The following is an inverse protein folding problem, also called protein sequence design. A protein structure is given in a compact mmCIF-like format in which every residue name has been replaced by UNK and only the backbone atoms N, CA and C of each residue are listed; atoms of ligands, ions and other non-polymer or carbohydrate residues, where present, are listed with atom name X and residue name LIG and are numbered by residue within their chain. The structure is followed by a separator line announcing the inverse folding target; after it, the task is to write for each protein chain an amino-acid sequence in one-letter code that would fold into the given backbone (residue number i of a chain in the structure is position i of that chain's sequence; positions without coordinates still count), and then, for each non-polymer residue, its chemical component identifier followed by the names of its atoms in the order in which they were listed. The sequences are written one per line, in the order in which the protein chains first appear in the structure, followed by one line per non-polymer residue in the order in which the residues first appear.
data_IF_329771166752
#
_entry.id   IF_329771166752
#
_cell.length_a   1.000
_cell.length_b   1.000
_cell.length_c   1.000
_cell.angle_alpha   90.00
_cell.angle_beta   90.00
_cell.angle_gamma   90.00
#
_symmetry.space_group_name_H-M   'P 1'
#
loop_
_entity.id
_entity.type
_entity.pdbx_description
1 polymer ?
#
# COMPACT_ATOMS: atom_id res chain seq x y z
N UNK A 1 30.05 42.26 39.66
CA UNK A 1 30.76 42.08 41.48
C UNK A 1 28.94 41.71 42.03
N UNK A 2 28.91 40.88 43.03
CA UNK A 2 30.02 40.43 43.96
C UNK A 2 29.63 38.33 43.61
N UNK A 3 30.76 37.50 44.21
CA UNK A 3 30.20 36.16 44.27
C UNK A 3 30.13 36.17 45.80
N UNK A 4 28.92 34.88 46.00
CA UNK A 4 29.22 33.45 46.67
C UNK A 4 28.70 32.62 46.49
N UNK A 5 28.92 31.05 46.12
CA UNK A 5 29.39 30.24 47.00
C UNK A 5 28.63 29.17 47.96
N UNK A 6 28.58 27.87 46.94
CA UNK A 6 27.56 26.63 47.39
C UNK A 6 27.36 26.40 48.64
N UNK A 7 26.49 25.44 48.99
CA UNK A 7 26.47 24.13 49.92
C UNK A 7 25.89 22.93 49.31
N UNK A 8 26.36 21.38 49.40
CA UNK A 8 25.80 20.61 48.76
C UNK A 8 25.52 20.48 50.32
N UNK A 9 23.91 19.56 50.34
CA UNK A 9 23.20 18.90 51.00
C UNK A 9 22.80 17.25 50.83
N UNK A 10 23.91 16.44 51.03
CA UNK A 10 23.21 15.17 50.62
C UNK A 10 22.03 14.42 51.51
N UNK A 11 21.02 13.63 51.19
CA UNK A 11 20.29 13.49 52.81
C UNK A 11 20.05 11.29 51.57
N UNK A 12 20.79 10.62 52.51
CA UNK A 12 20.14 9.43 52.55
C UNK A 12 18.86 9.31 53.24
N UNK A 13 17.90 8.63 52.05
CA UNK A 13 16.81 7.73 52.89
C UNK A 13 16.71 6.82 52.97
N UNK A 14 16.98 5.76 53.67
CA UNK A 14 16.65 4.10 53.78
C UNK A 14 15.08 4.20 54.46
N UNK A 15 14.21 3.71 53.54
CA UNK A 15 13.12 2.87 53.51
C UNK A 15 12.86 1.43 53.58
N UNK A 16 12.75 1.13 54.87
CA UNK A 16 12.45 -0.44 54.84
C UNK A 16 10.90 -0.25 54.15
N UNK A 17 10.71 -1.61 53.29
CA UNK A 17 9.19 -2.05 53.24
C UNK A 17 9.99 -3.72 53.07
N UNK A 18 8.37 -4.28 53.69
CA UNK A 18 8.24 -5.32 54.14
C UNK A 18 7.57 -6.34 52.80
N UNK A 19 7.96 -7.25 52.33
CA UNK A 19 7.53 -8.43 51.45
C UNK A 19 6.41 -9.46 51.50
N UNK A 20 4.88 -9.07 51.25
CA UNK A 20 4.49 -10.22 51.28
C UNK A 20 4.66 -11.33 49.82
N UNK A 21 4.97 -12.77 50.41
CA UNK A 21 5.74 -13.37 49.26
C UNK A 21 4.33 -14.30 48.69
N UNK A 22 4.68 -14.15 46.98
CA UNK A 22 4.72 -14.93 46.22
C UNK A 22 5.04 -16.41 46.08
N UNK A 23 4.18 -17.27 46.17
CA UNK A 23 4.23 -18.58 45.89
C UNK A 23 4.64 -18.51 44.15
N UNK A 24 5.26 -19.93 44.02
CA UNK A 24 6.25 -20.25 42.87
C UNK A 24 5.47 -20.90 42.15
N UNK A 25 5.10 -20.50 40.67
CA UNK A 25 5.16 -21.69 39.60
C UNK A 25 6.73 -21.25 38.67
N UNK A 26 7.68 -22.33 38.23
CA UNK A 26 8.50 -22.29 37.51
C UNK A 26 7.87 -22.47 36.05
N UNK A 27 8.44 -21.53 35.00
CA UNK A 27 8.11 -21.68 33.95
C UNK A 27 8.84 -22.89 33.42
N UNK A 28 7.74 -24.05 33.11
CA UNK A 28 7.72 -25.27 32.45
C UNK A 28 7.76 -24.95 31.07
N UNK A 29 8.98 -24.47 30.76
CA UNK A 29 9.49 -24.93 29.10
C UNK A 29 8.59 -26.40 28.73
N UNK A 30 7.79 -26.02 28.00
CA UNK A 30 7.16 -27.85 27.09
C UNK A 30 7.99 -27.80 26.09
N UNK A 31 8.31 -29.36 26.66
CA UNK A 31 9.49 -29.97 26.06
C UNK A 31 9.05 -30.86 25.22
N UNK A 32 8.19 -30.47 23.79
CA UNK A 32 7.63 -31.46 23.20
C UNK A 32 8.94 -32.87 22.93
N UNK A 33 8.62 -33.94 23.80
CA UNK A 33 9.19 -35.05 24.01
C UNK A 33 8.91 -35.93 22.41
N UNK A 34 10.01 -36.41 21.90
CA UNK A 34 9.74 -36.79 20.43
C UNK A 34 9.17 -37.88 20.35
N UNK A 35 8.54 -38.38 20.69
CA UNK A 35 7.50 -40.07 20.43
C UNK A 35 6.13 -39.70 20.08
N UNK A 36 5.70 -39.87 18.99
CA UNK A 36 4.65 -39.84 18.01
C UNK A 36 3.09 -40.62 19.05
N UNK A 37 1.97 -39.94 18.65
CA UNK A 37 0.62 -40.77 19.39
C UNK A 37 -0.15 -40.21 20.40
N UNK A 38 -0.13 -38.81 20.90
CA UNK A 38 -1.17 -38.00 21.23
C UNK A 38 -1.38 -36.75 21.43
N UNK A 39 -1.25 -36.45 19.85
CA UNK A 39 -2.27 -34.84 19.24
C UNK A 39 -2.78 -35.01 18.18
N UNK A 40 -4.50 -35.06 18.46
CA UNK A 40 -5.54 -35.78 17.70
C UNK A 40 -6.41 -34.21 17.59
N UNK A 41 -6.34 -33.85 16.00
CA UNK A 41 -7.13 -33.42 15.72
C UNK A 41 -8.56 -32.37 15.71
N UNK A 42 -9.55 -31.54 16.12
CA UNK A 42 -10.37 -31.28 16.48
C UNK A 42 -11.65 -31.42 14.99
N UNK A 43 -12.82 -31.49 15.38
CA UNK A 43 -13.91 -31.53 14.06
C UNK A 43 -13.84 -30.06 13.33
N UNK A 44 -14.65 -30.02 12.40
CA UNK A 44 -14.53 -29.27 11.47
C UNK A 44 -15.49 -28.11 11.31
N UNK A 45 -15.88 -26.82 10.93
CA UNK A 45 -16.66 -26.03 10.37
C UNK A 45 -16.28 -24.48 9.89
N UNK A 46 -16.14 -23.90 8.98
CA UNK A 46 -15.94 -22.31 9.01
C UNK A 46 -14.64 -21.56 8.89
N UNK A 47 -15.11 -20.35 8.45
CA UNK A 47 -13.36 -19.63 8.84
C UNK A 47 -13.53 -18.52 7.85
N UNK A 48 -12.75 -17.34 8.28
CA UNK A 48 -12.37 -16.23 7.83
C UNK A 48 -12.25 -15.11 9.01
N UNK A 49 -10.77 -14.10 8.75
CA UNK A 49 -10.45 -13.31 9.37
C UNK A 49 -10.60 -11.98 8.80
N UNK A 50 -11.33 -10.87 9.95
CA UNK A 50 -11.23 -9.65 9.74
C UNK A 50 -12.15 -9.41 11.60
N UNK A 51 -11.36 -8.69 11.95
CA UNK A 51 -11.76 -8.40 13.23
C UNK A 51 -13.31 -7.78 13.54
N UNK A 52 -13.72 -8.75 14.77
CA UNK A 52 -13.59 -10.05 15.48
C UNK A 52 -14.35 -10.17 16.46
N UNK A 53 -14.70 -11.24 17.40
CA UNK A 53 -14.56 -12.30 16.74
C UNK A 53 -15.01 -13.58 17.83
N UNK A 54 -15.86 -14.81 17.10
CA UNK A 54 -14.65 -15.86 16.72
C UNK A 54 -14.37 -16.71 17.62
N UNK A 55 -13.97 -18.18 17.53
CA UNK A 55 -14.55 -19.11 16.40
C UNK A 55 -14.42 -20.73 17.23
N UNK A 56 -14.31 -21.72 16.07
CA UNK A 56 -13.72 -22.64 16.06
C UNK A 56 -13.65 -23.48 14.68
N UNK A 57 -12.15 -24.08 14.42
CA UNK A 57 -12.19 -23.96 12.89
C UNK A 57 -11.08 -25.39 12.85
N UNK A 58 -10.95 -25.75 11.87
CA UNK A 58 -11.30 -25.83 9.87
C UNK A 58 -11.27 -27.33 9.37
N UNK A 59 -11.85 -27.49 8.22
CA UNK A 59 -11.04 -27.88 7.20
C UNK A 59 -11.88 -28.59 5.79
N UNK A 60 -12.09 -28.72 4.81
CA UNK A 60 -11.48 -28.17 3.93
C UNK A 60 -12.32 -28.99 2.41
N UNK A 61 -12.83 -28.19 1.58
CA UNK A 61 -12.26 -27.69 -0.19
C UNK A 61 -13.16 -27.38 -1.21
N UNK A 62 -13.11 -26.53 -1.61
CA UNK A 62 -12.28 -25.44 -2.49
C UNK A 62 -12.50 -24.06 -1.93
N UNK A 63 -13.75 -23.65 -0.68
CA UNK A 63 -13.04 -23.60 0.57
C UNK A 63 -13.68 -24.60 1.25
N UNK A 64 -14.81 -25.00 1.22
CA UNK A 64 -15.28 -26.24 1.92
C UNK A 64 -16.81 -26.06 1.94
N UNK A 65 -18.24 -26.56 1.47
CA UNK A 65 -18.96 -26.84 1.45
C UNK A 65 -19.52 -27.37 3.23
N UNK A 66 -20.77 -27.25 3.84
CA UNK A 66 -22.00 -26.41 4.03
C UNK A 66 -23.09 -27.34 4.64
N UNK A 67 -23.88 -25.74 5.28
CA UNK A 67 -25.06 -26.19 5.83
C UNK A 67 -25.80 -25.37 6.84
N UNK A 68 -26.97 -24.99 6.52
CA UNK A 68 -27.51 -24.30 7.26
C UNK A 68 -27.71 -24.19 8.90
N UNK A 69 -28.02 -22.75 9.45
CA UNK A 69 -29.48 -22.57 10.69
C UNK A 69 -29.87 -21.23 10.41
N UNK A 70 -30.56 -20.71 11.67
CA UNK A 70 -30.64 -19.33 11.27
C UNK A 70 -29.53 -17.91 11.19
N UNK A 71 -30.14 -17.34 10.22
CA UNK A 71 -29.12 -15.68 10.71
C UNK A 71 -29.26 -15.19 12.25
N UNK A 72 -28.47 -14.76 12.43
CA UNK A 72 -28.19 -14.00 14.26
C UNK A 72 -27.15 -12.99 13.66
N UNK A 73 -27.90 -12.31 13.85
CA UNK A 73 -26.03 -11.34 12.87
C UNK A 73 -25.30 -10.14 14.21
N UNK A 74 -26.11 -10.13 15.10
CA UNK A 74 -25.13 -9.41 16.55
C UNK A 74 -24.96 -10.38 17.60
N UNK A 75 -25.19 -11.67 17.49
CA UNK A 75 -24.68 -12.87 18.65
C UNK A 75 -25.42 -12.82 19.75
N UNK A 76 -27.12 -12.47 19.81
CA UNK A 76 -27.64 -11.88 20.80
C UNK A 76 -28.41 -12.86 21.55
N UNK A 77 -28.67 -13.72 20.57
CA UNK A 77 -29.28 -15.20 20.63
C UNK A 77 -31.02 -15.22 20.31
N UNK A 78 -31.25 -13.81 19.19
CA UNK A 78 -32.64 -14.02 19.09
C UNK A 78 -32.43 -14.31 17.47
N UNK A 79 -33.10 -14.76 16.30
CA UNK A 79 -33.05 -15.20 15.28
C UNK A 79 -33.38 -13.71 14.41
N UNK A 80 -32.97 -13.63 13.44
CA UNK A 80 -33.09 -12.20 12.55
C UNK A 80 -34.82 -11.78 11.70
N UNK A 81 -35.33 -13.27 11.93
CA UNK A 81 -36.64 -12.88 11.54
C UNK A 81 -37.69 -12.47 13.08
N UNK A 82 -37.19 -12.87 14.05
CA UNK A 82 -38.35 -12.50 15.27
C UNK A 82 -37.54 -11.85 15.96
N UNK A 83 -36.12 -10.93 15.72
CA UNK A 83 -35.60 -9.73 16.14
C UNK A 83 -36.14 -8.78 15.72
N UNK A 84 -36.39 -7.71 17.03
CA UNK A 84 -37.26 -6.21 16.27
C UNK A 84 -35.38 -5.43 16.45
N UNK A 85 -34.58 -5.60 16.46
CA UNK A 85 -32.92 -5.23 15.89
C UNK A 85 -31.97 -5.80 15.74
N UNK A 86 -32.00 -6.30 14.23
CA UNK A 86 -31.41 -7.42 14.12
C UNK A 86 -29.81 -7.26 13.63
N UNK A 87 -29.44 -5.98 14.29
CA UNK A 87 -28.21 -5.07 14.13
C UNK A 87 -27.48 -4.91 15.67
N UNK A 88 -28.55 -4.65 16.57
CA UNK A 88 -28.03 -3.91 18.22
C UNK A 88 -28.58 -4.36 18.77
N UNK A 89 -27.55 -5.62 19.29
CA UNK A 89 -27.67 -6.77 20.62
C UNK A 89 -28.92 -5.79 21.89
N UNK A 90 -29.73 -6.77 21.77
CA UNK A 90 -30.98 -6.38 23.18
C UNK A 90 -32.17 -7.77 23.31
N UNK A 91 -30.98 -9.09 23.76
CA UNK A 91 -31.82 -10.20 24.09
C UNK A 91 -33.17 -10.12 25.06
N UNK A 92 -33.75 -8.48 25.60
CA UNK A 92 -34.88 -8.48 25.93
C UNK A 92 -35.90 -8.22 24.84
N UNK A 93 -35.91 -7.53 24.02
CA UNK A 93 -36.43 -7.47 23.04
C UNK A 93 -37.47 -6.16 23.10
N UNK A 94 -37.23 -5.13 23.73
CA UNK A 94 -38.05 -4.28 24.58
C UNK A 94 -38.32 -3.66 23.34
N UNK A 95 -39.63 -3.22 23.37
CA UNK A 95 -40.78 -2.28 22.27
C UNK A 95 -41.42 -1.65 22.51
N UNK A 96 -41.64 0.00 22.92
CA UNK A 96 -41.82 0.39 24.17
C UNK A 96 -43.61 0.98 23.30
N UNK A 97 -43.29 1.43 21.92
CA UNK A 97 -44.64 1.62 20.97
C UNK A 97 -45.06 1.02 20.80
N UNK A 98 -45.06 -0.38 20.44
CA UNK A 98 -45.47 -1.47 19.64
C UNK A 98 -45.13 -1.26 18.09
N UNK A 99 -44.23 -0.27 17.52
CA UNK A 99 -44.81 -0.17 15.74
C UNK A 99 -43.24 -1.48 15.22
N UNK A 100 -43.01 -1.86 15.74
CA UNK A 100 -41.70 -3.59 15.54
C UNK A 100 -40.45 -3.28 15.09
N UNK A 101 -40.02 -2.03 15.70
CA UNK A 101 -38.65 -1.88 15.76
C UNK A 101 -38.71 -1.42 17.44
N UNK A 102 -37.28 -2.35 17.98
CA UNK A 102 -36.44 -2.57 19.54
C UNK A 102 -36.34 -1.32 20.10
N UNK A 103 -36.78 -1.08 21.51
CA UNK A 103 -36.12 0.32 21.82
C UNK A 103 -34.47 0.61 21.89
N UNK A 104 -33.73 -0.59 21.31
CA UNK A 104 -32.33 -0.46 21.73
C UNK A 104 -31.61 -0.15 19.98
N UNK A 105 -32.35 0.21 19.54
CA UNK A 105 -32.34 0.57 17.68
C UNK A 105 -33.35 1.82 17.30
N UNK A 106 -34.45 2.03 18.08
CA UNK A 106 -35.34 2.76 17.74
C UNK A 106 -35.02 3.91 18.09
N UNK A 107 -34.85 5.05 16.63
CA UNK A 107 -34.28 6.68 16.81
C UNK A 107 -35.02 7.33 17.46
N UNK A 108 -36.91 6.64 17.51
CA UNK A 108 -38.22 7.24 18.23
C UNK A 108 -38.98 6.18 19.28
N UNK A 109 -37.86 5.66 20.28
CA UNK A 109 -38.27 4.89 21.22
C UNK A 109 -40.16 4.75 22.16
N UNK A 110 -40.77 5.97 22.02
CA UNK A 110 -42.22 6.53 22.44
C UNK A 110 -42.93 6.59 21.55
N UNK A 111 -42.95 7.14 19.98
CA UNK A 111 -43.48 7.80 19.08
C UNK A 111 -43.76 6.92 17.61
N UNK A 112 -43.74 5.74 17.55
CA UNK A 112 -43.97 4.74 16.59
C UNK A 112 -43.78 5.15 14.93
N UNK A 113 -42.51 5.00 14.42
CA UNK A 113 -42.29 5.18 13.12
C UNK A 113 -41.34 3.98 12.51
N UNK A 114 -41.81 2.82 11.66
CA UNK A 114 -41.49 1.64 11.37
C UNK A 114 -40.39 2.13 10.20
N UNK A 115 -40.41 3.22 9.84
CA UNK A 115 -39.55 3.27 8.72
C UNK A 115 -38.22 4.19 9.47
N UNK A 116 -38.34 4.58 10.25
CA UNK A 116 -36.68 5.09 11.23
C UNK A 116 -36.31 6.30 10.41
N UNK A 117 -37.23 6.80 10.28
CA UNK A 117 -37.09 8.06 9.24
C UNK A 117 -35.90 9.05 10.06
N UNK A 118 -34.43 9.44 9.95
CA UNK A 118 -34.12 10.93 10.24
C UNK A 118 -33.18 11.69 9.42
N UNK A 119 -33.81 12.53 8.76
CA UNK A 119 -33.48 13.47 7.65
C UNK A 119 -32.45 13.90 7.61
N UNK A 120 -31.67 14.67 9.12
CA UNK A 120 -30.37 15.35 9.01
C UNK A 120 -28.80 14.29 9.55
N UNK A 121 -29.51 13.11 10.20
CA UNK A 121 -29.05 11.94 10.62
C UNK A 121 -28.39 12.66 12.40
N UNK A 122 -29.62 12.80 13.37
CA UNK A 122 -28.86 13.01 14.85
C UNK A 122 -29.50 11.88 15.24
N UNK A 123 -29.27 12.52 16.87
CA UNK A 123 -29.71 11.21 17.55
C UNK A 123 -31.17 11.05 17.65
N UNK A 124 -32.01 11.12 17.26
CA UNK A 124 -33.69 11.45 16.73
C UNK A 124 -34.01 10.90 15.55
N UNK A 125 -35.66 10.24 15.68
CA UNK A 125 -36.02 10.10 14.19
C UNK A 125 -36.88 11.36 14.22
N UNK A 126 -37.47 11.53 12.40
CA UNK A 126 -38.39 12.99 12.38
C UNK A 126 -39.74 12.58 12.96
N UNK A 127 -39.58 11.53 13.44
CA UNK A 127 -41.41 11.40 14.16
C UNK A 127 -41.45 12.18 15.57
N UNK A 128 -40.13 12.30 16.50
CA UNK A 128 -40.23 12.67 17.74
C UNK A 128 -39.00 13.79 17.71
N UNK A 129 -38.29 13.96 16.82
CA UNK A 129 -38.05 15.63 16.50
C UNK A 129 -38.61 16.78 16.66
N UNK A 130 -38.60 18.15 17.32
CA UNK A 130 -39.01 19.04 16.96
C UNK A 130 -38.53 20.21 16.11
N UNK A 131 -37.11 19.88 15.15
CA UNK A 131 -36.37 20.53 14.04
C UNK A 131 -35.69 19.63 13.16
N UNK A 132 -36.27 19.09 12.65
CA UNK A 132 -36.32 17.67 11.63
C UNK A 132 -34.72 17.54 10.62
N UNK A 133 -34.39 18.50 10.34
CA UNK A 133 -33.58 18.81 9.23
C UNK A 133 -32.12 19.62 9.43
N UNK A 134 -32.33 19.77 11.17
CA UNK A 134 -31.06 20.13 11.89
C UNK A 134 -31.11 21.50 11.56
N UNK A 135 -31.27 22.67 10.97
CA UNK A 135 -31.04 23.75 10.57
C UNK A 135 -31.27 25.02 11.38
N UNK A 136 -31.78 24.08 12.60
CA UNK A 136 -32.06 24.77 14.00
C UNK A 136 -32.91 26.18 14.35
N UNK A 137 -33.83 26.03 13.65
CA UNK A 137 -35.07 26.60 13.21
C UNK A 137 -36.15 25.58 13.18
N UNK A 138 -36.96 25.05 14.39
CA UNK A 138 -38.10 24.21 14.95
C UNK A 138 -39.00 24.47 13.90
N UNK A 139 -39.68 23.09 13.24
CA UNK A 139 -40.49 22.53 12.41
C UNK A 139 -41.38 23.51 12.24
N UNK A 140 -42.06 24.26 13.85
CA UNK A 140 -43.05 25.05 13.25
C UNK A 140 -43.18 26.50 13.35
N UNK A 141 -42.16 27.38 13.21
CA UNK A 141 -41.51 28.23 12.66
C UNK A 141 -41.06 28.48 11.23
N UNK A 142 -40.49 27.48 10.51
CA UNK A 142 -39.78 27.31 9.86
C UNK A 142 -41.07 26.99 8.72
N UNK A 143 -39.97 27.47 7.60
CA UNK A 143 -40.32 27.91 5.82
C UNK A 143 -40.40 26.57 5.29
N UNK A 144 -39.27 25.67 5.71
CA UNK A 144 -39.26 24.87 4.77
C UNK A 144 -39.00 23.45 5.81
N UNK A 145 -39.66 23.01 6.55
CA UNK A 145 -39.53 22.18 7.77
C UNK A 145 -39.16 20.70 7.38
N UNK A 146 -38.06 20.67 5.83
CA UNK A 146 -38.16 18.78 5.40
C UNK A 146 -37.06 19.28 4.54
N UNK A 147 -36.03 20.68 4.68
CA UNK A 147 -35.25 21.16 3.72
C UNK A 147 -34.35 22.26 4.15
N UNK A 148 -33.19 21.47 5.09
CA UNK A 148 -32.17 22.43 5.75
C UNK A 148 -31.54 24.05 4.79
N UNK A 149 -32.61 25.00 5.88
CA UNK A 149 -32.52 26.24 5.23
C UNK A 149 -32.17 27.14 6.28
N UNK A 150 -31.26 27.21 7.31
CA UNK A 150 -30.89 28.16 8.31
C UNK A 150 -30.95 29.98 8.33
N UNK A 151 -30.93 30.15 7.14
CA UNK A 151 -31.39 31.97 7.15
C UNK A 151 -32.52 32.49 6.53
N UNK A 152 -33.17 31.08 6.01
CA UNK A 152 -35.23 31.10 5.87
C UNK A 152 -35.77 32.47 5.10
N UNK A 153 -34.39 32.45 3.51
CA UNK A 153 -34.34 33.01 2.80
C UNK A 153 -36.26 32.32 2.40
N UNK A 154 -36.84 33.62 1.26
CA UNK A 154 -37.92 33.93 1.19
C UNK A 154 -38.45 35.21 0.33
N UNK A 155 -38.19 34.65 -1.07
CA UNK A 155 -37.43 35.48 -2.14
C UNK A 155 -39.25 36.84 -2.29
N UNK A 156 -40.05 36.03 -2.56
CA UNK A 156 -41.14 36.51 -3.43
C UNK A 156 -42.46 37.04 -1.94
N UNK A 157 -42.42 36.21 -0.79
CA UNK A 157 -43.51 36.50 0.46
C UNK A 157 -44.21 35.25 0.16
N UNK A 158 -44.40 34.60 -0.48
CA UNK A 158 -45.47 33.19 -0.20
C UNK A 158 -45.43 32.52 1.15
N UNK A 159 -44.62 32.54 1.54
CA UNK A 159 -43.98 31.83 2.99
C UNK A 159 -43.57 30.69 3.32
N UNK A 160 -43.22 30.08 1.71
CA UNK A 160 -42.59 29.13 1.64
C UNK A 160 -41.21 29.26 1.77
N UNK A 161 -40.08 28.48 1.86
CA UNK A 161 -38.40 29.51 2.06
C UNK A 161 -38.00 28.82 0.26
N UNK A 162 -37.23 29.74 -0.07
CA UNK A 162 -36.02 29.49 -1.39
C UNK A 162 -35.64 28.19 -1.10
N UNK A 163 -35.48 27.11 -0.57
CA UNK A 163 -34.76 25.81 -0.34
C UNK A 163 -35.73 25.11 -1.20
N UNK A 164 -37.22 25.58 -0.93
CA UNK A 164 -38.15 24.50 -0.84
C UNK A 164 -39.45 24.82 -1.97
N UNK A 165 -39.68 26.12 -1.94
CA UNK A 165 -40.33 26.67 -2.98
C UNK A 165 -40.53 26.63 -4.44
N UNK A 166 -41.22 25.83 -5.47
CA UNK A 166 -40.96 25.75 -6.91
C UNK A 166 -40.91 26.47 -8.05
N UNK A 167 -41.27 27.92 -7.33
CA UNK A 167 -41.49 28.96 -8.39
C UNK A 167 -40.81 29.95 -7.48
N UNK A 168 -39.40 30.31 -7.16
CA UNK A 168 -38.76 30.67 -5.73
C UNK A 168 -38.79 32.57 -6.24
N UNK A 169 -39.18 32.92 -7.07
CA UNK A 169 -39.57 34.65 -7.43
C UNK A 169 -41.18 35.12 -7.82
N UNK A 170 -41.87 34.01 -7.39
CA UNK A 170 -43.00 34.28 -7.60
C UNK A 170 -44.18 34.92 -9.06
N UNK A 171 -42.71 33.95 -10.07
CA UNK A 171 -43.81 34.91 -11.90
C UNK A 171 -44.30 33.67 -12.36
N UNK A 172 -44.50 32.41 -11.50
CA UNK A 172 -45.83 31.63 -12.84
C UNK A 172 -45.23 30.61 -12.79
N UNK A 173 -43.28 30.54 -13.04
CA UNK A 173 -42.79 29.61 -14.01
C UNK A 173 -42.21 28.91 -13.12
N UNK A 174 -41.87 27.40 -13.37
CA UNK A 174 -41.19 26.61 -11.95
C UNK A 174 -39.93 26.46 -11.60
N UNK A 175 -39.07 26.50 -11.03
CA UNK A 175 -37.33 26.54 -11.34
C UNK A 175 -37.20 25.64 -12.35
N UNK A 176 -37.54 24.82 -12.46
CA UNK A 176 -36.97 23.72 -13.04
C UNK A 176 -37.13 24.43 -14.75
N UNK A 177 -37.66 25.48 -15.08
CA UNK A 177 -37.90 26.08 -16.52
C UNK A 177 -38.07 27.28 -16.37
N UNK A 178 -37.82 27.87 -15.31
CA UNK A 178 -37.33 29.24 -14.72
C UNK A 178 -35.91 29.65 -15.72
N UNK A 179 -35.82 30.86 -16.32
CA UNK A 179 -34.15 31.24 -16.93
C UNK A 179 -33.35 32.21 -15.73
N UNK A 180 -34.14 32.44 -14.90
CA UNK A 180 -33.60 33.34 -13.68
C UNK A 180 -34.68 33.04 -12.45
N UNK A 181 -34.40 31.94 -11.78
CA UNK A 181 -35.37 31.49 -10.85
C UNK A 181 -34.99 32.69 -9.62
N UNK A 182 -33.79 32.73 -9.25
CA UNK A 182 -33.40 33.51 -8.23
C UNK A 182 -33.38 35.45 -8.45
N UNK A 183 -34.47 35.47 -9.56
CA UNK A 183 -34.65 37.03 -9.79
C UNK A 183 -36.13 37.37 -9.45
N UNK A 184 -36.40 38.25 -8.46
CA UNK A 184 -37.75 38.29 -8.08
C UNK A 184 -38.45 39.23 -8.82
N UNK A 185 -39.54 38.33 -9.42
CA UNK A 185 -40.69 38.87 -10.38
C UNK A 185 -40.08 38.54 -12.09
N UNK A 186 -38.77 37.58 -12.31
CA UNK A 186 -38.24 37.06 -13.74
C UNK A 186 -37.62 38.13 -14.31
N UNK A 187 -36.97 37.92 -15.76
CA UNK A 187 -36.78 38.69 -16.61
C UNK A 187 -38.22 38.90 -17.43
N UNK A 188 -38.14 40.16 -18.17
CA UNK A 188 -39.28 40.35 -19.57
C UNK A 188 -38.52 40.07 -20.83
N UNK A 189 -38.23 38.54 -21.04
CA UNK A 189 -37.96 38.54 -22.41
C UNK A 189 -36.72 37.11 -22.06
N UNK A 190 -35.85 36.87 -23.51
CA UNK A 190 -35.19 36.01 -23.83
C UNK A 190 -33.99 36.31 -23.41
N UNK A 191 -33.51 37.36 -22.28
CA UNK A 191 -32.60 37.77 -21.87
C UNK A 191 -31.70 37.23 -20.48
N UNK A 192 -31.14 36.23 -20.93
CA UNK A 192 -30.25 35.02 -20.21
C UNK A 192 -29.13 35.36 -19.96
N UNK A 193 -28.84 36.59 -20.33
CA UNK A 193 -26.89 36.99 -20.16
C UNK A 193 -27.21 38.41 -19.02
N UNK A 194 -28.38 38.02 -18.29
CA UNK A 194 -28.63 38.88 -16.71
C UNK A 194 -28.65 37.62 -15.80
N UNK A 195 -28.52 36.01 -15.94
CA UNK A 195 -28.63 35.39 -14.97
C UNK A 195 -27.69 34.53 -14.74
N UNK A 196 -27.13 34.04 -15.99
CA UNK A 196 -25.79 33.33 -16.30
C UNK A 196 -24.68 33.85 -16.80
N UNK A 197 -23.93 34.69 -15.79
CA UNK A 197 -22.42 35.07 -16.79
C UNK A 197 -21.50 33.60 -16.69
N UNK A 198 -20.96 34.58 -17.95
CA UNK A 198 -19.65 33.28 -18.93
C UNK A 198 -18.36 34.17 -19.06
N UNK A 199 -18.05 34.54 -17.72
CA UNK A 199 -16.82 35.79 -17.67
C UNK A 199 -15.45 35.31 -18.93
N UNK A 200 -15.49 34.32 -19.25
CA UNK A 200 -14.13 33.79 -20.10
C UNK A 200 -14.82 33.19 -21.56
N UNK A 201 -16.18 33.45 -21.54
CA UNK A 201 -16.74 32.75 -23.14
C UNK A 201 -16.68 31.52 -23.49
N UNK A 202 -16.24 30.57 -22.66
CA UNK A 202 -16.48 29.24 -22.98
C UNK A 202 -17.13 28.38 -23.33
N UNK A 203 -18.35 28.78 -22.87
CA UNK A 203 -19.92 28.20 -23.18
C UNK A 203 -20.49 27.70 -21.77
N UNK A 204 -19.44 27.57 -20.74
CA UNK A 204 -19.91 27.71 -19.24
C UNK A 204 -20.43 28.46 -18.43
N UNK A 205 -21.29 28.43 -17.99
CA UNK A 205 -21.55 29.51 -16.44
C UNK A 205 -21.11 29.82 -15.80
N UNK A 206 -20.01 30.77 -14.89
CA UNK A 206 -19.32 31.57 -13.99
C UNK A 206 -19.71 30.60 -12.71
N UNK A 207 -21.27 29.94 -12.57
CA UNK A 207 -21.97 29.18 -11.40
C UNK A 207 -21.66 27.86 -11.87
N UNK A 208 -21.03 27.10 -12.79
CA UNK A 208 -21.05 26.08 -13.02
C UNK A 208 -19.84 25.43 -13.47
N UNK A 209 -18.84 27.01 -13.86
CA UNK A 209 -17.69 26.32 -14.24
C UNK A 209 -16.91 26.23 -13.44
N UNK A 210 -15.95 25.11 -13.22
CA UNK A 210 -14.48 25.00 -12.31
C UNK A 210 -13.45 25.75 -12.53
N UNK A 211 -13.72 26.54 -13.56
CA UNK A 211 -12.28 27.69 -13.93
C UNK A 211 -12.67 28.44 -14.43
N UNK A 212 -13.52 29.70 -13.81
CA UNK A 212 -14.77 30.67 -14.29
C UNK A 212 -13.57 32.20 -15.04
N UNK A 213 -12.64 32.00 -14.97
CA UNK A 213 -11.85 32.97 -15.53
C UNK A 213 -10.64 32.18 -16.70
N UNK A 214 -10.92 31.08 -17.17
CA UNK A 214 -9.59 30.00 -17.62
C UNK A 214 -9.91 29.28 -18.63
N UNK A 215 -10.72 29.69 -20.22
CA UNK A 215 -11.49 28.79 -21.09
C UNK A 215 -11.13 27.35 -20.63
N UNK A 216 -12.20 26.14 -20.22
CA UNK A 216 -12.00 25.15 -20.07
C UNK A 216 -13.19 24.28 -20.36
N UNK A 217 -14.15 24.65 -21.70
CA UNK A 217 -15.01 23.97 -22.17
C UNK A 217 -15.41 22.48 -22.19
N UNK A 218 -14.43 21.67 -21.86
CA UNK A 218 -14.66 20.58 -21.32
C UNK A 218 -14.71 20.30 -19.92
N UNK A 219 -14.74 21.15 -19.10
CA UNK A 219 -14.62 20.76 -17.38
C UNK A 219 -13.94 19.88 -16.92
N UNK A 220 -12.75 19.84 -17.05
CA UNK A 220 -11.71 18.70 -16.80
C UNK A 220 -11.50 18.89 -15.48
N UNK A 221 -11.34 18.00 -14.47
CA UNK A 221 -11.47 17.75 -13.06
C UNK A 221 -10.66 16.34 -12.68
N UNK A 222 -9.27 16.15 -12.39
CA UNK A 222 -8.81 15.13 -12.55
C UNK A 222 -9.41 14.61 -11.04
N UNK A 223 -8.98 15.08 -9.44
CA UNK A 223 -8.97 14.77 -9.03
C UNK A 223 -10.32 14.73 -8.05
N UNK A 224 -11.28 15.84 -8.57
CA UNK A 224 -12.35 15.71 -7.96
C UNK A 224 -13.30 16.25 -6.97
N UNK A 225 -12.18 17.85 -6.90
CA UNK A 225 -12.01 18.68 -5.57
C UNK A 225 -13.05 19.85 -5.97
N UNK A 226 -13.43 19.60 -7.56
CA UNK A 226 -14.09 20.75 -7.30
C UNK A 226 -13.12 22.58 -8.55
N UNK A 227 -12.19 22.40 -8.27
CA UNK A 227 -11.00 23.31 -8.95
C UNK A 227 -10.87 22.52 -10.64
N UNK A 228 -11.05 23.03 -11.53
CA UNK A 228 -10.81 22.25 -12.91
C UNK A 228 -9.12 22.27 -13.41
N UNK A 229 -8.96 21.37 -13.77
CA UNK A 229 -7.56 21.03 -14.26
C UNK A 229 -6.65 22.15 -15.56
N UNK A 230 -7.24 23.36 -15.64
CA UNK A 230 -7.07 24.65 -16.16
C UNK A 230 -6.26 25.81 -15.25
N UNK A 231 -7.29 25.52 -14.37
CA UNK A 231 -7.12 26.25 -13.38
C UNK A 231 -6.14 25.83 -11.71
N UNK A 232 -6.23 24.93 -11.30
CA UNK A 232 -5.64 24.04 -10.45
C UNK A 232 -4.28 23.93 -10.38
N UNK A 233 -3.56 24.12 -9.63
CA UNK A 233 -2.24 23.73 -9.18
C UNK A 233 -1.63 22.54 -8.56
N UNK A 234 -2.37 21.95 -8.66
CA UNK A 234 -1.98 20.47 -8.01
C UNK A 234 -3.10 18.81 -8.33
N UNK A 235 -3.27 19.55 -9.60
CA UNK A 235 -4.22 18.23 -10.90
C UNK A 235 -4.66 16.70 -10.17
N UNK A 236 -3.82 16.44 -9.43
CA UNK A 236 -4.24 14.98 -8.96
C UNK A 236 -4.50 14.45 -7.41
N UNK A 237 -4.51 15.57 -6.74
CA UNK A 237 -4.99 15.80 -5.28
C UNK A 237 -3.48 14.92 -4.35
N UNK A 238 -2.60 14.86 -4.86
CA UNK A 238 -1.54 13.96 -4.22
C UNK A 238 -0.84 15.05 -2.79
N UNK A 239 -0.66 17.07 -2.98
CA UNK A 239 -0.38 17.69 -2.75
C UNK A 239 0.91 17.94 -3.05
N UNK A 240 1.58 17.91 -4.42
CA UNK A 240 2.88 18.03 -4.84
C UNK A 240 2.02 18.68 -6.24
N UNK A 241 2.48 20.39 -5.84
CA UNK A 241 2.29 20.61 -7.44
C UNK A 241 2.29 20.38 -8.51
N UNK A 242 1.55 20.62 -9.39
CA UNK A 242 2.08 20.64 -10.83
C UNK A 242 3.41 20.61 -10.83
N UNK A 243 3.75 21.97 -11.34
CA UNK A 243 5.30 22.37 -11.23
C UNK A 243 6.26 21.93 -10.84
N UNK A 244 6.44 20.76 -9.98
CA UNK A 244 7.42 19.87 -8.76
C UNK A 244 6.87 18.60 -9.04
N UNK A 245 5.79 17.89 -9.12
CA UNK A 245 5.19 17.09 -9.31
C UNK A 245 6.70 15.96 -10.84
N UNK A 246 6.54 14.91 -10.22
CA UNK A 246 7.13 13.92 -11.57
C UNK A 246 6.15 12.94 -12.01
N UNK A 247 5.19 13.16 -11.49
CA UNK A 247 3.84 12.09 -12.29
C UNK A 247 2.23 13.17 -12.46
N UNK A 248 2.33 14.48 -12.58
CA UNK A 248 1.12 15.24 -13.00
C UNK A 248 -0.25 15.26 -12.71
N UNK A 249 -0.63 13.57 -13.13
CA UNK A 249 -1.44 13.58 -13.79
C UNK A 249 -2.06 11.40 -13.01
N UNK A 250 -1.24 11.66 -12.52
CA UNK A 250 -1.03 9.96 -11.18
C UNK A 250 -0.92 10.16 -10.06
N UNK A 251 -1.43 10.07 -8.68
CA UNK A 251 -1.38 10.34 -7.55
C UNK A 251 0.04 9.40 -6.83
N UNK A 252 1.46 9.80 -6.76
CA UNK A 252 2.01 9.70 -6.32
C UNK A 252 2.98 10.51 -4.67
N UNK A 253 2.01 10.67 -3.62
CA UNK A 253 2.91 11.53 -2.94
C UNK A 253 4.18 11.38 -2.24
N UNK A 254 5.05 10.55 -2.32
CA UNK A 254 6.26 10.06 -2.01
C UNK A 254 7.24 10.50 -3.41
N UNK A 255 7.21 10.71 -4.48
CA UNK A 255 7.92 11.72 -5.69
C UNK A 255 8.64 10.69 -6.02
N UNK A 256 8.25 8.69 -5.69
CA UNK A 256 9.38 7.75 -6.18
C UNK A 256 9.72 7.73 -7.59
N UNK A 257 11.09 8.09 -8.20
CA UNK A 257 12.01 7.87 -9.18
C UNK A 257 13.13 7.02 -8.68
N UNK A 258 13.59 5.70 -9.40
CA UNK A 258 14.37 4.70 -8.63
C UNK A 258 15.11 4.89 -9.89
N UNK A 259 15.28 5.06 -10.94
CA UNK A 259 15.85 4.85 -12.09
C UNK A 259 16.55 6.22 -12.64
N UNK A 260 15.76 7.67 -12.31
CA UNK A 260 16.38 8.85 -11.86
C UNK A 260 16.50 9.84 -13.52
N UNK A 261 15.26 9.47 -14.42
CA UNK A 261 14.98 9.77 -15.87
C UNK A 261 14.31 10.96 -15.34
N UNK A 262 13.73 11.48 -14.21
CA UNK A 262 12.89 12.43 -14.56
C UNK A 262 11.07 12.40 -14.15
N UNK A 263 10.45 11.43 -14.79
CA UNK A 263 9.42 10.71 -14.56
C UNK A 263 9.27 9.65 -12.81
N UNK A 264 7.87 10.07 -12.73
CA UNK A 264 7.72 8.85 -11.12
C UNK A 264 7.22 7.83 -12.01
N UNK A 265 8.04 6.70 -10.74
CA UNK A 265 7.62 5.59 -10.64
C UNK A 265 5.86 5.13 -10.76
N UNK A 266 5.02 5.88 -10.81
CA UNK A 266 3.51 5.67 -11.00
C UNK A 266 3.27 5.66 -12.03
N UNK A 267 3.89 7.00 -13.26
CA UNK A 267 3.20 7.25 -14.27
C UNK A 267 4.48 7.10 -15.41
N UNK A 268 5.61 6.01 -15.07
CA UNK A 268 7.21 5.74 -16.13
C UNK A 268 6.09 4.64 -16.99
N UNK A 269 5.56 4.38 -18.48
CA UNK A 269 5.71 3.57 -18.97
C UNK A 269 6.62 2.56 -18.98
N UNK A 270 7.89 3.03 -18.95
CA UNK A 270 9.30 3.18 -19.37
C UNK A 270 10.10 2.12 -18.17
N UNK A 271 9.70 2.43 -17.27
CA UNK A 271 10.61 2.27 -15.66
C UNK A 271 11.43 1.08 -15.43
N UNK A 272 12.59 1.44 -15.72
CA UNK A 272 13.57 0.29 -16.35
C UNK A 272 14.82 -0.48 -14.74
N UNK A 273 14.53 -1.05 -14.12
CA UNK A 273 15.81 -1.22 -13.55
C UNK A 273 17.29 -1.81 -14.55
N UNK A 274 18.31 -0.90 -15.00
CA UNK A 274 18.91 -0.83 -15.90
C UNK A 274 20.31 -1.71 -14.70
N UNK A 275 20.30 -3.16 -15.14
CA UNK A 275 22.01 -3.86 -14.45
C UNK A 275 23.27 -2.78 -14.71
N UNK A 276 23.72 -2.60 -14.24
CA UNK A 276 25.33 -2.24 -15.10
C UNK A 276 25.36 -1.37 -16.19
N UNK A 277 24.15 -0.30 -15.89
CA UNK A 277 23.76 0.64 -17.57
C UNK A 277 23.60 -0.16 -18.21
N UNK A 278 23.50 -1.49 -19.07
CA UNK A 278 22.92 -2.20 -20.20
C UNK A 278 21.61 -2.10 -20.49
N UNK A 279 21.26 -0.66 -21.07
CA UNK A 279 20.32 -0.66 -21.27
C UNK A 279 19.03 -1.05 -22.05
N UNK A 280 19.76 -2.23 -22.58
CA UNK A 280 18.93 -3.56 -23.59
C UNK A 280 18.30 -4.90 -22.71
N UNK A 281 18.67 -4.42 -21.32
CA UNK A 281 18.31 -5.43 -20.39
C UNK A 281 17.13 -4.75 -19.21
N UNK A 282 15.88 -4.40 -19.65
CA UNK A 282 15.16 -3.59 -18.46
C UNK A 282 14.06 -4.74 -17.54
N UNK A 283 14.51 -4.20 -15.94
CA UNK A 283 13.95 -5.42 -15.40
C UNK A 283 13.00 -4.14 -14.84
N UNK A 284 11.41 -4.53 -14.93
CA UNK A 284 10.19 -3.39 -14.73
C UNK A 284 9.77 -4.62 -13.58
N UNK A 285 9.30 -4.83 -12.62
CA UNK A 285 8.52 -4.87 -11.94
C UNK A 285 6.88 -5.28 -12.54
N UNK A 286 6.24 -4.07 -13.40
CA UNK A 286 5.11 -4.64 -14.14
C UNK A 286 4.97 -4.77 -14.93
N UNK A 287 6.35 -5.54 -15.21
CA UNK A 287 6.01 -6.41 -16.75
C UNK A 287 5.93 -7.97 -16.26
N UNK A 288 5.68 -8.89 -16.96
CA UNK A 288 5.66 -10.24 -16.89
C UNK A 288 7.18 -10.77 -16.87
N UNK A 289 7.41 -11.97 -16.06
CA UNK A 289 8.73 -12.63 -15.69
C UNK A 289 10.17 -12.13 -16.60
N UNK A 290 10.52 -11.27 -16.68
CA UNK A 290 12.00 -11.18 -16.88
C UNK A 290 13.42 -11.25 -15.88
N UNK A 291 14.16 -11.79 -16.66
CA UNK A 291 15.37 -12.32 -16.09
C UNK A 291 16.91 -11.85 -16.63
N UNK A 292 17.58 -11.13 -16.08
CA UNK A 292 19.00 -11.31 -17.05
C UNK A 292 20.17 -11.84 -15.76
N UNK A 293 21.55 -11.59 -16.88
CA UNK A 293 22.82 -11.82 -16.19
C UNK A 293 23.75 -10.93 -16.40
N UNK A 294 24.81 -10.21 -16.00
CA UNK A 294 25.33 -9.37 -16.36
C UNK A 294 26.77 -10.01 -17.57
N UNK A 295 27.48 -9.73 -18.32
CA UNK A 295 28.78 -10.60 -18.93
C UNK A 295 29.51 -10.88 -17.96
N UNK A 296 30.26 -11.51 -17.64
CA UNK A 296 31.46 -12.01 -17.08
C UNK A 296 32.55 -11.98 -17.75
N UNK A 297 33.73 -11.58 -16.46
CA UNK A 297 34.65 -12.02 -16.54
C UNK A 297 35.46 -12.50 -15.59
N UNK A 298 36.90 -13.65 -15.86
CA UNK A 298 37.00 -14.38 -14.60
C UNK A 298 38.63 -15.04 -15.51
N UNK A 299 39.09 -15.56 -14.26
CA UNK A 299 40.76 -15.79 -14.64
C UNK A 299 40.81 -17.64 -14.71
N UNK A 300 41.53 -18.42 -15.39
CA UNK A 300 41.57 -19.71 -15.19
C UNK A 300 41.68 -20.17 -13.85
N UNK A 301 41.22 -21.19 -13.61
CA UNK A 301 41.42 -21.74 -12.09
C UNK A 301 40.70 -20.65 -10.96
N UNK A 302 40.23 -19.58 -11.23
CA UNK A 302 39.91 -19.10 -10.18
C UNK A 302 37.73 -19.31 -10.15
N UNK A 303 37.24 -19.26 -8.80
CA UNK A 303 35.74 -19.18 -8.87
C UNK A 303 35.24 -17.98 -9.26
N UNK A 304 34.04 -18.08 -10.37
CA UNK A 304 33.36 -16.89 -10.85
C UNK A 304 31.85 -17.22 -10.41
N UNK A 305 31.64 -16.57 -9.34
CA UNK A 305 29.79 -16.46 -8.77
C UNK A 305 29.08 -16.17 -10.37
N UNK A 306 28.50 -17.01 -10.45
CA UNK A 306 27.32 -16.33 -11.81
C UNK A 306 26.13 -15.60 -10.91
N UNK A 307 25.40 -14.85 -10.93
CA UNK A 307 24.35 -13.58 -10.62
C UNK A 307 23.50 -13.78 -11.53
N UNK A 308 22.20 -12.98 -10.42
CA UNK A 308 20.34 -13.21 -11.09
C UNK A 308 20.49 -12.62 -10.75
N UNK A 309 19.45 -11.53 -11.52
CA UNK A 309 18.61 -10.22 -11.40
C UNK A 309 17.30 -10.32 -12.08
N UNK A 310 15.98 -10.14 -11.48
CA UNK A 310 15.00 -10.56 -11.88
C UNK A 310 14.03 -9.28 -11.91
N UNK A 311 12.93 -9.15 -12.31
CA UNK A 311 12.30 -7.93 -12.22
C UNK A 311 10.84 -8.52 -11.08
N UNK A 312 10.39 -9.37 -10.91
CA UNK A 312 9.78 -9.96 -9.70
C UNK A 312 10.12 -10.08 -8.19
N UNK A 313 10.37 -9.08 -7.86
CA UNK A 313 11.41 -8.49 -6.43
C UNK A 313 10.52 -9.46 -5.58
N UNK A 314 11.88 -10.41 -4.30
CA UNK A 314 11.31 -11.12 -3.67
C UNK A 314 9.76 -12.22 -3.70
N UNK A 315 9.72 -12.48 -5.18
CA UNK A 315 9.17 -13.56 -5.79
C UNK A 315 10.15 -14.89 -5.47
N UNK A 316 9.48 -16.22 -5.41
CA UNK A 316 9.87 -17.61 -4.81
C UNK A 316 10.30 -18.16 -6.30
N UNK A 317 11.87 -17.87 -6.43
CA UNK A 317 12.00 -18.58 -8.13
C UNK A 317 13.10 -19.86 -7.84
N UNK A 318 12.35 -20.69 -8.57
CA UNK A 318 13.69 -21.92 -9.26
C UNK A 318 14.92 -21.17 -10.13
N UNK A 319 15.65 -21.74 -10.06
CA UNK A 319 16.94 -21.52 -10.77
C UNK A 319 17.70 -22.89 -11.22
N UNK A 320 17.85 -22.66 -12.62
CA UNK A 320 18.82 -23.90 -13.23
C UNK A 320 19.96 -23.17 -13.88
N UNK A 321 20.94 -23.26 -13.86
CA UNK A 321 22.42 -22.54 -14.48
C UNK A 321 22.92 -23.99 -15.50
N UNK A 322 23.07 -23.61 -16.92
CA UNK A 322 23.71 -24.80 -17.78
C UNK A 322 24.79 -23.93 -18.60
N UNK A 323 25.43 -24.68 -19.08
CA UNK A 323 27.22 -24.54 -19.46
C UNK A 323 26.42 -24.58 -20.80
N UNK A 324 26.25 -23.63 -21.98
CA UNK A 324 25.88 -24.00 -23.05
C UNK A 324 27.05 -24.44 -24.10
N UNK A 325 28.05 -23.53 -23.98
CA UNK A 325 29.47 -23.74 -24.41
C UNK A 325 30.72 -23.39 -24.04
N UNK A 326 31.88 -23.60 -24.03
CA UNK A 326 32.81 -23.89 -23.12
C UNK A 326 34.27 -24.04 -24.69
N UNK A 327 35.73 -23.28 -24.37
CA UNK A 327 36.39 -23.25 -24.78
C UNK A 327 36.59 -25.14 -25.61
N UNK A 328 37.51 -25.81 -26.49
CA UNK A 328 37.67 -27.16 -26.62
C UNK A 328 38.45 -27.70 -25.72
N UNK A 329 38.01 -29.02 -25.65
CA UNK A 329 38.78 -29.82 -24.05
C UNK A 329 38.64 -28.85 -22.94
N UNK A 330 38.39 -28.05 -22.83
CA UNK A 330 37.41 -27.51 -21.03
C UNK A 330 36.55 -28.69 -20.28
N UNK A 331 37.03 -29.13 -19.07
CA UNK A 331 36.24 -29.89 -17.97
C UNK A 331 35.49 -28.92 -16.93
N UNK A 332 35.52 -27.55 -17.13
CA UNK A 332 34.42 -27.02 -16.29
C UNK A 332 33.11 -27.33 -16.87
N UNK A 333 32.49 -26.91 -14.75
CA UNK A 333 31.37 -27.36 -14.86
C UNK A 333 30.71 -26.22 -13.68
N UNK A 334 29.34 -26.08 -13.80
CA UNK A 334 28.92 -25.19 -13.06
C UNK A 334 28.23 -25.58 -11.86
N UNK A 335 29.16 -25.47 -10.16
CA UNK A 335 28.96 -25.92 -9.20
C UNK A 335 27.20 -25.55 -8.41
N UNK A 336 26.69 -25.49 -8.01
CA UNK A 336 25.56 -25.65 -7.36
C UNK A 336 24.57 -25.11 -8.69
N UNK A 337 24.59 -25.64 -9.99
CA UNK A 337 23.49 -25.34 -10.55
C UNK A 337 22.06 -25.32 -10.38
N UNK A 338 21.77 -25.35 -9.73
CA UNK A 338 19.77 -25.49 -9.26
C UNK A 338 19.79 -25.20 -7.42
N UNK A 339 18.48 -24.26 -7.82
CA UNK A 339 18.69 -24.59 -6.35
C UNK A 339 17.46 -23.34 -6.21
N UNK A 340 16.71 -22.29 -5.39
CA UNK A 340 15.90 -21.81 -5.02
C UNK A 340 16.08 -20.65 -4.42
N UNK A 341 15.70 -19.62 -4.64
CA UNK A 341 15.99 -18.16 -3.73
C UNK A 341 14.52 -17.49 -3.53
N UNK A 342 14.39 -16.48 -2.42
CA UNK A 342 12.87 -16.47 -1.59
C UNK A 342 13.26 -14.69 -1.65
N UNK A 343 14.36 -13.88 -1.75
CA UNK A 343 14.86 -12.69 -1.70
C UNK A 343 15.32 -12.10 -1.71
N UNK A 344 15.54 -10.71 -2.58
CA UNK A 344 16.44 -10.06 -3.11
C UNK A 344 16.80 -8.74 -2.53
N UNK A 345 17.72 -8.03 -2.88
CA UNK A 345 18.37 -6.55 -2.68
C UNK A 345 18.06 -6.42 -4.05
N UNK A 346 17.16 -4.59 -4.44
CA UNK A 346 16.33 -4.50 -5.35
C UNK A 346 17.19 -4.91 -6.52
N UNK A 347 16.69 -5.99 -7.01
CA UNK A 347 16.28 -6.72 -8.45
C UNK A 347 17.09 -7.82 -8.10
N UNK A 348 18.30 -7.66 -7.51
CA UNK A 348 19.59 -8.82 -7.05
C UNK A 348 19.32 -9.87 -6.48
N UNK A 349 19.38 -11.02 -6.75
CA UNK A 349 18.33 -12.47 -6.30
C UNK A 349 19.39 -12.96 -5.66
N UNK A 350 19.62 -13.38 -4.10
CA UNK A 350 20.25 -13.67 -3.00
C UNK A 350 20.10 -15.11 -2.94
N UNK A 351 21.20 -16.06 -3.24
CA UNK A 351 20.97 -17.65 -3.05
C UNK A 351 21.16 -17.66 -1.64
N UNK A 352 20.62 -18.92 -1.61
CA UNK A 352 21.25 -19.78 -0.03
C UNK A 352 22.49 -19.99 -0.05
N UNK A 353 22.69 -19.92 1.36
CA UNK A 353 24.16 -19.97 1.74
C UNK A 353 24.74 -21.49 1.76
N UNK A 354 26.02 -21.46 1.12
CA UNK A 354 26.50 -22.86 0.58
C UNK A 354 26.05 -23.23 -0.70
N UNK A 355 24.85 -23.01 -1.27
CA UNK A 355 24.67 -23.12 -2.55
C UNK A 355 24.29 -22.18 -3.59
N UNK A 356 25.67 -20.97 -3.77
CA UNK A 356 25.55 -19.95 -4.43
C UNK A 356 26.65 -20.54 -5.74
N UNK A 357 25.76 -21.03 -7.10
CA UNK A 357 26.30 -21.01 -8.51
C UNK A 357 27.51 -20.38 -8.80
N UNK A 358 28.62 -21.29 -9.43
CA UNK A 358 29.80 -20.76 -9.04
C UNK A 358 30.96 -21.82 -10.38
N UNK A 359 31.50 -21.01 -11.37
CA UNK A 359 31.81 -21.88 -12.30
C UNK A 359 33.79 -21.53 -12.15
N UNK A 360 33.97 -22.62 -12.51
CA UNK A 360 35.76 -22.93 -11.84
C UNK A 360 35.78 -23.59 -13.28
N UNK A 361 36.46 -22.26 -14.45
CA UNK A 361 37.37 -22.05 -15.68
C UNK A 361 38.91 -22.79 -15.92
N UNK A 362 38.72 -24.33 -16.32
CA UNK A 362 39.92 -24.78 -16.76
C UNK A 362 41.03 -24.39 -18.34
N UNK A 363 40.53 -23.46 -18.41
CA UNK A 363 40.93 -22.94 -20.05
C UNK A 363 40.78 -21.52 -19.96
N UNK A 364 41.53 -20.61 -20.94
CA UNK A 364 41.21 -19.75 -21.09
C UNK A 364 39.96 -19.20 -22.76
N UNK A 365 39.29 -18.31 -22.55
CA UNK A 365 38.66 -17.89 -23.97
C UNK A 365 37.25 -17.62 -23.62
N UNK A 366 36.12 -17.99 -24.05
CA UNK A 366 34.61 -17.39 -23.73
C UNK A 366 33.98 -19.16 -23.28
N UNK A 367 33.00 -19.11 -22.42
CA UNK A 367 32.03 -19.75 -21.80
C UNK A 367 30.54 -18.81 -22.07
N UNK A 368 29.71 -19.84 -22.41
CA UNK A 368 29.03 -19.21 -22.61
C UNK A 368 27.81 -20.22 -21.07
N UNK A 369 26.91 -19.16 -20.65
CA UNK A 369 26.11 -19.66 -19.45
C UNK A 369 24.64 -19.17 -19.64
N UNK A 370 23.48 -20.45 -19.56
CA UNK A 370 22.20 -19.81 -19.70
C UNK A 370 21.91 -20.16 -18.60
N UNK A 371 20.39 -18.94 -17.94
CA UNK A 371 20.03 -18.73 -16.76
C UNK A 371 18.35 -19.15 -17.47
N UNK A 372 18.35 -20.27 -16.36
CA UNK A 372 16.96 -20.33 -16.17
C UNK A 372 16.01 -20.03 -14.94
N UNK A 373 15.00 -19.75 -14.97
CA UNK A 373 14.03 -19.18 -13.97
C UNK A 373 12.67 -19.93 -13.90
N UNK A 374 12.57 -19.94 -12.97
CA UNK A 374 11.04 -20.55 -13.09
C UNK A 374 10.24 -19.95 -11.58
N UNK A 375 9.05 -19.26 -12.26
CA UNK A 375 8.21 -19.44 -10.69
C UNK A 375 7.62 -20.46 -9.48
N UNK A 376 7.75 -20.33 -8.63
CA UNK A 376 7.17 -21.35 -7.52
C UNK A 376 5.71 -20.93 -7.30
N UNK A 377 5.22 -20.19 -7.28
CA UNK A 377 3.74 -19.42 -6.97
C UNK A 377 3.70 -18.86 -7.97
N UNK A 378 2.33 -18.26 -8.43
CA UNK A 378 1.89 -17.82 -9.32
C UNK A 378 2.29 -16.46 -9.14
N UNK A 379 3.09 -16.05 -10.91
CA UNK A 379 3.31 -14.43 -11.20
C UNK A 379 2.32 -13.42 -10.47
N UNK A 380 2.77 -12.28 -9.79
CA UNK A 380 1.58 -11.69 -9.20
C UNK A 380 1.11 -10.93 -10.44
N UNK A 381 2.30 -10.13 -11.22
CA UNK A 381 1.46 -9.31 -12.51
C UNK A 381 0.91 -10.34 -13.59
N UNK A 382 1.56 -11.73 -14.08
CA UNK A 382 1.13 -12.41 -14.96
C UNK A 382 0.04 -13.41 -14.91
N UNK A 383 -0.63 -13.74 -13.64
CA UNK A 383 -1.27 -14.80 -13.22
C UNK A 383 -0.93 -16.24 -13.52
N UNK A 384 -0.10 -16.33 -13.76
CA UNK A 384 0.50 -17.38 -14.75
C UNK A 384 1.36 -18.50 -13.35
N UNK A 385 1.02 -19.84 -13.27
CA UNK A 385 1.70 -20.60 -12.43
C UNK A 385 2.85 -21.45 -13.32
N UNK A 386 4.14 -21.61 -12.70
CA UNK A 386 5.30 -22.09 -13.24
C UNK A 386 5.87 -21.41 -14.47
N UNK A 387 5.98 -19.72 -14.53
CA UNK A 387 6.11 -18.98 -15.55
C UNK A 387 7.53 -19.26 -15.32
N UNK A 388 8.60 -19.58 -17.12
CA UNK A 388 9.49 -20.17 -17.12
C UNK A 388 10.38 -18.74 -17.80
N UNK A 389 11.37 -18.23 -17.85
CA UNK A 389 12.01 -17.09 -18.08
C UNK A 389 13.64 -17.84 -18.34
N UNK A 390 14.24 -17.24 -19.32
CA UNK A 390 16.06 -17.79 -19.36
C UNK A 390 16.84 -16.46 -20.55
N UNK A 391 18.02 -16.34 -19.61
CA UNK A 391 18.82 -15.34 -20.18
C UNK A 391 20.22 -16.31 -20.50
N UNK A 392 20.80 -15.18 -21.72
CA UNK A 392 22.14 -16.27 -22.48
C UNK A 392 23.67 -15.09 -21.68
N UNK A 393 24.39 -15.17 -20.60
CA UNK A 393 24.96 -14.59 -20.86
C UNK A 393 26.62 -15.15 -20.88
N UNK A 394 27.78 -13.99 -21.76
CA UNK A 394 29.22 -14.70 -21.83
C UNK A 394 29.82 -14.89 -20.49
N UNK A 395 31.00 -15.53 -20.50
CA UNK A 395 31.83 -15.75 -19.40
C UNK A 395 33.34 -15.31 -20.31
N UNK A 396 33.74 -14.53 -20.33
CA UNK A 396 35.38 -14.42 -20.65
C UNK A 396 36.15 -14.42 -19.65
N UNK A 397 37.23 -15.52 -19.77
CA UNK A 397 38.56 -15.86 -18.94
C UNK A 397 39.81 -15.70 -19.82
N UNK A 398 40.77 -15.64 -19.05
CA UNK A 398 41.94 -14.99 -19.32
C UNK A 398 42.91 -16.07 -18.15
N UNK A 399 43.91 -16.03 -18.67
CA UNK A 399 45.26 -16.61 -18.15
C UNK A 399 45.69 -17.95 -18.82
N UNK A 400 46.66 -18.61 -18.26
CA UNK A 400 47.06 -19.97 -18.58
C UNK A 400 46.21 -21.35 -18.49
N UNK A 401 46.40 -22.08 -19.06
CA UNK A 401 45.49 -23.57 -18.15
C UNK A 401 45.66 -24.25 -17.49
N UNK A 402 44.81 -24.47 -16.95
CA UNK A 402 44.68 -25.30 -15.73
C UNK A 402 45.27 -26.68 -15.46
N UNK A 403 47.09 -27.09 -14.87
CA UNK A 403 47.75 -27.99 -15.67
C UNK A 403 47.17 -28.67 -14.40
N UNK A 404 46.06 -29.96 -14.49
CA UNK A 404 46.06 -31.34 -13.51
C UNK A 404 47.70 -31.56 -13.64
N UNK A 405 48.01 -31.83 -12.78
CA UNK A 405 48.99 -33.32 -12.54
C UNK A 405 48.22 -34.24 -12.37
N UNK A 406 48.76 -35.44 -13.45
CA UNK A 406 48.58 -36.40 -13.25
C UNK A 406 49.50 -37.05 -12.22
N UNK A 407 49.20 -36.93 -10.86
CA UNK A 407 49.61 -38.08 -9.89
C UNK A 407 51.08 -38.04 -9.68
N UNK A 408 52.18 -36.99 -8.65
CA UNK A 408 53.02 -37.52 -7.66
C UNK A 408 52.77 -37.77 -6.37
N UNK A 409 53.55 -38.50 -5.61
CA UNK A 409 53.77 -38.77 -4.44
C UNK A 409 54.34 -38.06 -3.71
N UNK A 410 54.01 -37.17 -2.45
CA UNK A 410 54.67 -36.82 -1.06
C UNK A 410 55.55 -35.41 -1.46
N UNK A 411 55.44 -34.86 -0.62
CA UNK A 411 56.17 -33.89 0.46
C UNK A 411 55.19 -33.71 1.72
N UNK A 412 55.53 -33.94 2.73
CA UNK A 412 54.98 -33.59 4.05
C UNK A 412 55.12 -32.07 4.23
N UNK A 413 54.46 -31.44 4.99
CA UNK A 413 55.16 -30.04 5.95
C UNK A 413 54.23 -30.23 7.14
N UNK A 414 54.73 -30.04 8.16
CA UNK A 414 54.43 -29.92 9.89
C UNK A 414 54.16 -29.28 10.29
N UNK A 415 53.14 -28.96 11.44
CA UNK A 415 52.81 -28.19 11.81
C UNK A 415 53.39 -27.27 12.57
N UNK A 416 53.61 -26.06 12.42
CA UNK A 416 54.51 -24.88 12.74
C UNK A 416 53.23 -24.01 13.85
N UNK A 417 53.74 -23.85 15.29
CA UNK A 417 52.64 -23.79 16.70
C UNK A 417 53.37 -21.85 16.24
N UNK A 418 52.57 -20.97 16.41
CA UNK A 418 52.19 -19.66 17.22
C UNK A 418 54.27 -18.98 17.80
N UNK A 419 53.87 -17.91 17.21
CA UNK A 419 54.13 -16.91 18.19
C UNK A 419 53.73 -15.46 17.72
N UNK A 420 52.59 -14.74 18.93
CA UNK A 420 52.97 -13.77 18.52
C UNK A 420 54.32 -12.66 18.87
N UNK A 421 54.14 -11.30 18.35
CA UNK A 421 55.33 -10.19 18.63
C UNK A 421 55.22 -9.34 18.08
N UNK A 422 54.83 -8.29 18.32
CA UNK A 422 54.42 -6.83 18.35
C UNK A 422 55.90 -5.98 17.82
N UNK A 423 55.97 -5.51 16.39
CA UNK A 423 56.91 -4.55 16.23
C UNK A 423 56.39 -3.93 15.75
N UNK A 424 56.94 -2.58 15.57
CA UNK A 424 56.95 -1.28 15.14
C UNK A 424 57.55 -1.07 13.44
N UNK A 425 56.71 -0.65 12.96
CA UNK A 425 57.12 0.24 11.59
C UNK A 425 56.83 1.79 11.86
N UNK A 426 57.54 2.75 10.84
CA UNK A 426 57.82 3.93 11.38
C UNK A 426 56.66 4.72 10.26
N UNK A 427 55.87 5.79 10.68
CA UNK A 427 55.40 7.02 10.18
C UNK A 427 56.68 7.92 9.40
N UNK A 428 56.37 7.88 7.97
CA UNK A 428 56.82 9.04 7.31
C UNK A 428 56.03 9.45 6.53
N UNK A 429 55.29 10.56 6.91
CA UNK A 429 54.12 11.26 5.86
C UNK A 429 54.90 12.64 4.94
N UNK A 430 54.58 12.84 3.79
CA UNK A 430 54.79 14.42 3.30
C UNK A 430 53.76 14.55 1.92
N UNK A 431 52.91 14.91 2.52
CA UNK A 431 52.23 16.74 2.08
C UNK A 431 52.25 16.41 0.45
N UNK A 432 50.59 16.65 0.44
CA UNK A 432 50.39 16.81 -1.53
C UNK A 432 48.62 17.52 -1.74
N UNK A 433 49.03 18.35 -1.53
CA UNK A 433 47.64 19.73 -1.89
C UNK A 433 46.50 19.24 -2.30
N UNK A 434 45.16 19.41 -2.05
CA UNK A 434 44.01 19.07 -2.69
C UNK A 434 43.94 20.50 -3.67
N UNK A 435 43.31 20.04 -5.06
CA UNK A 435 42.83 21.27 -5.97
C UNK A 435 41.14 21.41 -6.48
N UNK A 436 40.75 21.47 -6.05
CA UNK A 436 39.35 21.50 -6.25
C UNK A 436 38.84 22.76 -7.54
N UNK A 437 38.26 21.85 -8.54
CA UNK A 437 37.95 22.70 -9.80
C UNK A 437 36.73 22.70 -10.25
N UNK A 438 36.12 23.86 -10.22
CA UNK A 438 34.87 23.72 -10.57
C UNK A 438 34.75 23.83 -12.29
N UNK A 439 33.87 23.76 -12.65
CA UNK A 439 33.71 23.80 -14.10
C UNK A 439 32.60 24.33 -14.63
N UNK A 440 32.41 25.49 -15.25
CA UNK A 440 30.90 26.31 -16.15
C UNK A 440 30.75 24.95 -16.52
#
# INVERSE_FOLDING_TARGET
MRRHLAYLATILLTGLLVVPTAVAEEARAFECDGRFEDCGTPELSGGGGGGGGGSILIANTDKGTSYQFADDYDDDGVEDNFDNCPRVYNPDQADSDGDGVGDACDNCPNDANPDQANLDGDDKGDACDDDRDGDGVANAQDNCPDVYNPDQADLDGDGKGDACDPDINGNGTPNESDPCPMKLGGVAGDDTDECFPDSDNDGTPDVHDNCPYHYNPDQADLDGDGVGDECDPDVDGDGVVNALDNCPNVPNPDQADSDRDGVGDACDPDYCFVVLGDTGNCLDPAKTLAAYSPSMFGQTGEPVRLRMFANQQNQALRFEWLLVKQPAGSKASIENARGTVTVSTPFEYRYLVNTVPQIVPDLPGTYEVKLVIETIWEDRVSGTLNETQSFTAALTVEGDPVVKEESAGGCSVTPGQSTSGYGLLLLLGLVGLVRRKLRR
#
